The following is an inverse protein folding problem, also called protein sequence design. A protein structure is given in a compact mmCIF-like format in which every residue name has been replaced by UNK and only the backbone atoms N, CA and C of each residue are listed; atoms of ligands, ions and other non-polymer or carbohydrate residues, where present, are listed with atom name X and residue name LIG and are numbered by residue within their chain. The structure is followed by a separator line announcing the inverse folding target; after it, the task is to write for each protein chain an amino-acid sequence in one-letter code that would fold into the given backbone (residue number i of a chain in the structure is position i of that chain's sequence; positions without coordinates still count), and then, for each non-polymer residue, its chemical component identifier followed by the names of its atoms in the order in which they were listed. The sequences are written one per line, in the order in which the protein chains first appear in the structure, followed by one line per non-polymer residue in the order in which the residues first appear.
data_IF_863643014864
#
_entry.id   IF_863643014864
#
_cell.length_a   1.000
_cell.length_b   1.000
_cell.length_c   1.000
_cell.angle_alpha   90.00
_cell.angle_beta   90.00
_cell.angle_gamma   90.00
#
_symmetry.space_group_name_H-M   'P 1'
#
loop_
_entity.id
_entity.type
_entity.pdbx_description
1 polymer ?
#
# COMPACT_ATOMS: atom_id res chain seq x y z
N UNK A 1 -8.45 6.29 16.84
CA UNK A 1 -8.79 6.69 15.64
C UNK A 1 -9.37 5.41 15.26
N UNK A 2 -10.37 5.97 14.01
CA UNK A 2 -10.91 5.25 13.51
C UNK A 2 -10.04 5.37 11.70
N UNK A 3 -10.84 4.02 10.87
CA UNK A 3 -10.09 4.36 9.46
C UNK A 3 -11.35 4.40 8.92
N UNK A 4 -11.28 5.38 8.20
CA UNK A 4 -12.11 6.02 7.13
C UNK A 4 -11.66 5.49 5.48
N UNK A 5 -12.11 4.88 4.63
CA UNK A 5 -12.34 4.16 2.72
C UNK A 5 -13.48 5.25 2.41
N UNK A 6 -12.60 6.35 1.73
CA UNK A 6 -13.89 7.08 0.97
C UNK A 6 -13.64 6.39 -0.71
N UNK A 7 -14.43 6.27 -0.91
CA UNK A 7 -14.96 5.75 -2.64
C UNK A 7 -15.92 6.61 -3.43
N UNK A 8 -15.80 6.61 -4.50
CA UNK A 8 -16.85 6.73 -5.90
C UNK A 8 -17.28 5.74 -6.43
N UNK A 9 -18.42 5.59 -6.45
CA UNK A 9 -18.87 4.44 -7.42
C UNK A 9 -20.22 5.38 -8.21
N UNK A 10 -20.46 4.37 -9.03
CA UNK A 10 -21.67 5.14 -10.33
C UNK A 10 -23.05 4.31 -9.81
N UNK A 11 -22.69 2.85 -9.30
CA UNK A 11 -24.17 2.00 -8.11
C UNK A 11 -23.85 2.85 -6.77
N UNK A 12 -25.39 2.26 -6.43
CA UNK A 12 -25.18 2.51 -4.94
C UNK A 12 -24.93 1.42 -4.03
N UNK A 13 -23.82 1.29 -3.81
CA UNK A 13 -23.36 0.48 -2.93
C UNK A 13 -23.93 0.90 -1.42
N UNK A 14 -24.40 -0.61 -0.08
CA UNK A 14 -24.43 -0.36 0.63
C UNK A 14 -23.57 0.43 1.53
N UNK A 15 -23.05 1.65 2.45
CA UNK A 15 -22.23 1.74 3.40
C UNK A 15 -21.57 0.45 4.23
N UNK A 16 -20.55 0.09 4.21
CA UNK A 16 -20.22 -0.88 4.96
C UNK A 16 -19.62 -0.10 6.45
N UNK A 17 -19.92 -1.02 7.63
CA UNK A 17 -19.09 -0.68 8.75
C UNK A 17 -18.46 -2.07 9.39
N UNK A 18 -17.15 -2.40 9.74
CA UNK A 18 -16.51 -3.25 10.45
C UNK A 18 -16.27 -2.46 11.56
N UNK A 19 -15.73 -3.00 12.65
CA UNK A 19 -15.24 -2.77 14.39
C UNK A 19 -14.13 -2.11 13.68
N UNK A 20 -14.33 -0.47 13.81
CA UNK A 20 -13.15 1.13 13.64
C UNK A 20 -13.08 1.02 12.16
N UNK A 21 -13.63 0.63 11.24
CA UNK A 21 -13.64 0.94 9.75
C UNK A 21 -15.01 1.34 9.36
N UNK A 22 -15.32 2.02 8.65
CA UNK A 22 -16.42 2.90 7.84
C UNK A 22 -16.02 2.93 6.95
N UNK A 23 -16.87 3.29 5.58
CA UNK A 23 -16.74 3.68 4.71
C UNK A 23 -17.79 4.54 4.02
N UNK A 24 -16.97 5.67 3.38
CA UNK A 24 -17.84 6.78 3.18
C UNK A 24 -17.69 6.85 1.65
N UNK A 25 -18.67 7.06 1.49
CA UNK A 25 -19.53 7.34 -0.56
C UNK A 25 -19.06 8.69 -0.43
N UNK A 26 -18.02 9.18 -1.17
CA UNK A 26 -18.23 10.80 -1.74
C UNK A 26 -17.55 11.17 -2.74
N UNK A 27 -17.19 12.53 -3.24
CA UNK A 27 -16.33 12.34 -4.70
C UNK A 27 -15.01 12.66 -3.99
N UNK A 28 -14.08 11.86 -4.66
CA UNK A 28 -12.85 11.98 -4.22
C UNK A 28 -12.29 13.46 -4.61
N UNK A 29 -12.06 14.29 -3.57
CA UNK A 29 -10.95 15.67 -4.36
C UNK A 29 -9.48 15.50 -3.85
N UNK A 30 -8.23 16.61 -3.95
CA UNK A 30 -7.24 16.53 -3.44
C UNK A 30 -6.48 16.61 -2.23
N UNK A 31 -8.16 17.36 -1.89
CA UNK A 31 -8.30 17.37 0.23
C UNK A 31 -8.01 15.89 0.97
N UNK A 32 -8.76 14.65 -0.17
CA UNK A 32 -9.01 13.63 0.14
C UNK A 32 -7.51 12.65 0.10
N UNK A 33 -7.37 12.81 -0.93
CA UNK A 33 -5.89 12.36 -1.45
C UNK A 33 -4.25 13.23 -0.40
N UNK A 34 -4.14 14.53 0.12
CA UNK A 34 -3.54 14.81 1.12
C UNK A 34 -4.02 14.28 2.44
N UNK A 35 -5.02 14.12 2.62
CA UNK A 35 -5.21 13.35 4.24
C UNK A 35 -4.85 12.28 3.85
N UNK A 36 -4.82 11.52 2.98
CA UNK A 36 -4.54 9.86 2.90
C UNK A 36 -2.95 9.79 2.43
N UNK A 37 -2.78 10.81 2.44
CA UNK A 37 -0.84 11.03 2.29
C UNK A 37 0.02 11.87 3.63
N UNK A 38 -0.94 12.19 4.21
CA UNK A 38 -0.22 13.10 5.22
C UNK A 38 0.49 12.17 6.72
N UNK A 39 1.85 12.03 6.13
CA UNK A 39 1.99 11.19 7.03
C UNK A 39 2.67 11.86 8.33
N UNK A 40 2.60 11.17 9.46
CA UNK A 40 2.78 11.98 10.55
C UNK A 40 4.51 12.57 10.19
N UNK A 41 4.48 13.63 11.48
CA UNK A 41 5.65 14.10 11.71
C UNK A 41 6.13 15.09 10.59
N UNK A 42 5.98 14.72 9.12
CA UNK A 42 6.29 15.65 7.91
C UNK A 42 4.97 16.36 7.51
N UNK A 43 3.66 15.99 7.67
CA UNK A 43 3.09 16.75 7.08
C UNK A 43 2.12 16.53 7.89
N UNK A 44 1.03 18.20 7.98
CA UNK A 44 0.12 18.31 9.19
C UNK A 44 -1.04 17.80 8.16
N UNK A 45 -2.17 17.29 9.73
CA UNK A 45 -3.59 16.66 9.36
C UNK A 45 -4.14 17.32 8.29
N UNK A 46 -5.13 16.82 7.88
CA UNK A 46 -6.15 17.56 6.84
C UNK A 46 -7.63 17.50 7.21
N UNK A 47 -8.17 18.71 7.24
CA UNK A 47 -9.32 18.44 7.49
C UNK A 47 -9.96 18.43 6.51
N UNK A 48 -11.21 17.72 6.72
CA UNK A 48 -12.42 17.02 5.53
C UNK A 48 -13.51 17.19 6.37
N UNK A 49 -15.00 17.53 5.61
CA UNK A 49 -16.03 17.82 5.99
C UNK A 49 -16.71 16.24 6.03
N UNK A 50 -17.08 15.76 6.76
CA UNK A 50 -17.63 14.44 7.05
C UNK A 50 -19.21 14.44 7.72
N UNK A 51 -20.27 13.77 6.66
CA UNK A 51 -21.39 13.42 7.69
C UNK A 51 -22.10 15.50 8.10
N UNK A 52 -21.70 16.58 7.58
CA UNK A 52 -21.49 18.03 8.08
C UNK A 52 -20.64 18.22 9.11
N UNK A 53 -19.64 17.43 9.53
CA UNK A 53 -18.90 17.83 10.49
C UNK A 53 -17.48 17.94 10.02
N UNK A 54 -16.62 18.93 10.68
CA UNK A 54 -15.29 18.78 10.33
C UNK A 54 -14.54 17.45 10.88
N UNK A 55 -13.34 17.06 10.43
CA UNK A 55 -12.71 15.57 11.10
C UNK A 55 -11.24 16.06 10.38
N UNK A 56 -10.80 15.67 11.80
CA UNK A 56 -8.92 15.62 10.92
C UNK A 56 -8.46 14.41 10.87
N UNK A 57 -7.53 13.92 9.88
CA UNK A 57 -7.16 12.67 9.08
C UNK A 57 -5.66 12.87 8.73
N UNK A 58 -5.12 11.97 9.27
CA UNK A 58 -3.71 11.90 8.90
C UNK A 58 -3.70 10.52 7.51
N UNK A 59 -2.32 10.06 7.25
CA UNK A 59 -2.18 9.06 6.17
C UNK A 59 -2.82 7.89 6.43
N UNK A 60 -3.30 7.29 5.40
CA UNK A 60 -4.82 6.12 5.60
C UNK A 60 -3.80 5.25 5.61
N UNK A 61 -2.22 4.72 5.49
CA UNK A 61 -1.94 3.27 5.48
C UNK A 61 -1.66 3.14 7.20
N UNK A 62 -1.43 4.34 7.90
CA UNK A 62 -1.71 3.94 9.25
C UNK A 62 -2.11 2.80 10.03
N UNK A 63 -3.26 2.61 9.40
CA UNK A 63 -4.62 1.63 10.18
C UNK A 63 -5.31 0.85 8.63
N UNK A 64 -4.14 0.47 8.22
CA UNK A 64 -5.29 0.33 6.46
C UNK A 64 -4.48 -1.16 6.56
N UNK A 65 -5.18 -2.29 7.46
CA UNK A 65 -4.65 -3.82 7.62
C UNK A 65 -5.17 -4.44 7.25
N UNK A 66 -6.30 -4.27 5.65
CA UNK A 66 -6.45 -4.93 4.87
C UNK A 66 -6.86 -3.73 3.72
N UNK A 67 -6.42 -3.72 3.09
CA UNK A 67 -6.13 -2.80 1.78
C UNK A 67 -7.23 -3.00 0.42
N UNK A 68 -7.27 -4.64 0.42
CA UNK A 68 -7.84 -5.58 -0.91
C UNK A 68 -9.53 -5.02 -0.29
N UNK A 69 -10.23 -5.59 1.02
CA UNK A 69 -10.99 -5.42 1.58
C UNK A 69 -12.42 -4.42 1.16
N UNK A 70 -11.50 -3.24 0.67
CA UNK A 70 -12.67 -2.10 0.24
C UNK A 70 -13.03 -2.57 -1.20
N UNK A 71 -12.30 -3.14 -2.19
CA UNK A 71 -12.74 -3.64 -3.02
C UNK A 71 -13.93 -4.55 -3.09
N UNK A 72 -13.36 -5.42 -2.46
CA UNK A 72 -14.50 -6.61 -2.12
C UNK A 72 -15.84 -6.43 -1.84
N UNK A 73 -15.81 -5.48 -0.94
CA UNK A 73 -16.86 -5.16 -0.30
C UNK A 73 -17.94 -3.84 -1.23
N UNK A 74 -17.26 -3.34 -1.83
CA UNK A 74 -17.68 -2.85 -3.43
C UNK A 74 -18.12 -3.42 -4.46
N UNK A 75 -18.35 -5.21 -4.42
CA UNK A 75 -18.54 -5.66 -5.00
C UNK A 75 -17.67 -6.27 -6.12
N UNK A 76 -16.46 -6.18 -6.14
CA UNK A 76 -15.48 -6.95 -7.03
C UNK A 76 -15.25 -8.26 -6.60
N UNK A 77 -15.42 -8.56 -8.20
CA UNK A 77 -14.97 -10.47 -8.08
C UNK A 77 -13.67 -10.75 -8.02
N UNK A 78 -12.89 -9.62 -8.49
CA UNK A 78 -11.37 -9.75 -9.09
C UNK A 78 -10.46 -8.39 -8.86
N UNK A 79 -9.54 -8.47 -8.30
CA UNK A 79 -8.90 -7.55 -7.53
C UNK A 79 -7.52 -7.51 -8.67
N UNK A 80 -7.17 -6.26 -8.89
CA UNK A 80 -5.89 -6.53 -9.32
C UNK A 80 -5.02 -5.47 -8.26
N UNK A 81 -3.90 -6.11 -7.98
CA UNK A 81 -3.27 -5.43 -6.86
C UNK A 81 -1.68 -4.79 -7.16
N UNK A 82 -1.45 -3.38 -6.74
CA UNK A 82 -0.03 -3.57 -7.08
C UNK A 82 0.75 -2.96 -5.99
N UNK A 83 1.57 -3.89 -5.56
CA UNK A 83 2.44 -4.14 -4.34
C UNK A 83 3.68 -2.64 -4.73
N UNK A 84 3.78 -2.55 -3.53
CA UNK A 84 5.45 -1.38 -3.59
C UNK A 84 6.74 -2.32 -2.94
N UNK A 85 6.77 -3.54 -2.65
CA UNK A 85 7.46 -4.59 -2.25
C UNK A 85 8.16 -5.63 -3.35
N UNK A 86 9.67 -5.83 -3.67
CA UNK A 86 9.52 -6.61 -4.72
C UNK A 86 9.59 -8.02 -4.22
N UNK A 87 9.57 -8.79 -5.22
CA UNK A 87 9.47 -10.31 -4.81
C UNK A 87 10.78 -10.82 -4.48
N UNK A 88 11.76 -9.91 -5.48
CA UNK A 88 13.18 -10.64 -5.29
C UNK A 88 13.84 -10.78 -3.95
N UNK A 89 14.25 -11.39 -3.43
CA UNK A 89 14.85 -12.31 -2.43
C UNK A 89 16.14 -11.66 -2.27
N UNK A 90 16.05 -10.31 -1.80
CA UNK A 90 17.68 -9.06 -1.34
C UNK A 90 16.99 -8.99 0.07
N UNK A 91 16.78 -10.62 0.93
CA UNK A 91 17.06 -10.80 1.79
C UNK A 91 17.99 -10.86 1.95
N UNK A 92 19.46 -9.63 2.45
CA UNK A 92 20.77 -9.08 2.75
C UNK A 92 20.62 -10.41 3.69
N UNK A 93 21.66 -11.47 3.85
CA UNK A 93 21.56 -12.31 4.35
C UNK A 93 21.50 -11.76 5.74
N UNK A 94 20.75 -12.80 6.94
CA UNK A 94 20.49 -12.19 8.22
C UNK A 94 21.96 -12.47 9.24
N UNK A 95 22.93 -12.77 8.51
CA UNK A 95 24.27 -12.57 9.05
C UNK A 95 25.15 -11.73 9.17
N UNK A 96 24.78 -10.77 8.57
CA UNK A 96 25.47 -9.36 8.63
C UNK A 96 24.94 -7.95 9.36
N UNK A 97 23.77 -8.47 9.97
CA UNK A 97 22.79 -7.80 10.80
C UNK A 97 23.09 -7.89 12.37
N UNK A 98 24.47 -8.32 12.89
CA UNK A 98 24.94 -8.84 13.92
C UNK A 98 25.77 -7.54 15.01
N UNK A 99 26.05 -6.72 14.31
CA UNK A 99 27.61 -6.40 14.63
C UNK A 99 27.44 -4.69 15.70
N UNK A 100 26.30 -3.95 14.87
CA UNK A 100 25.85 -2.25 15.39
C UNK A 100 24.70 -2.60 15.63
N UNK A 101 24.57 -1.49 17.21
CA UNK A 101 23.06 -0.90 17.06
C UNK A 101 22.40 -0.60 16.17
N UNK A 102 21.27 -0.68 16.01
CA UNK A 102 20.26 0.25 14.71
C UNK A 102 20.45 1.25 15.02
N UNK A 103 20.39 2.18 13.63
CA UNK A 103 20.14 3.66 13.64
C UNK A 103 18.92 3.57 13.84
N UNK A 104 18.09 5.16 13.91
CA UNK A 104 16.97 5.86 14.13
C UNK A 104 16.08 5.23 12.43
N UNK A 105 16.90 5.35 12.08
CA UNK A 105 16.91 5.19 10.06
C UNK A 105 16.35 3.60 9.72
N UNK A 106 16.88 3.11 10.41
CA UNK A 106 16.82 1.81 10.26
C UNK A 106 15.77 1.46 10.74
N UNK A 107 15.21 1.64 12.51
CA UNK A 107 14.26 1.45 13.53
C UNK A 107 12.87 2.18 12.58
N UNK A 108 13.08 3.65 12.27
CA UNK A 108 11.91 4.11 11.66
C UNK A 108 11.54 3.38 10.30
N UNK A 109 12.50 3.22 9.31
CA UNK A 109 12.00 2.49 7.89
C UNK A 109 11.66 1.37 8.28
N UNK A 110 12.09 -0.06 9.17
CA UNK A 110 11.13 -1.01 9.85
C UNK A 110 9.68 -0.79 10.40
N UNK A 111 9.96 0.17 11.37
CA UNK A 111 8.40 0.62 11.36
C UNK A 111 7.62 0.99 10.27
N UNK A 112 8.23 1.62 9.22
CA UNK A 112 7.19 2.10 8.56
C UNK A 112 7.16 0.65 7.27
N UNK A 113 8.18 -0.27 7.57
CA UNK A 113 7.69 -1.14 6.29
C UNK A 113 6.43 -1.38 6.88
N UNK A 114 6.04 -1.70 8.16
CA UNK A 114 5.66 -3.21 9.01
C UNK A 114 4.31 -2.65 8.64
N UNK A 115 3.98 -1.50 8.65
CA UNK A 115 2.67 -0.37 8.58
C UNK A 115 2.20 -0.35 6.98
N UNK A 116 3.31 0.15 5.93
CA UNK A 116 2.74 0.64 4.84
C UNK A 116 3.37 -0.74 3.55
N UNK A 117 3.79 -1.68 4.00
CA UNK A 117 4.63 -2.17 2.87
C UNK A 117 4.19 -3.71 2.71
N UNK A 118 4.21 -4.14 4.01
CA UNK A 118 3.37 -5.37 4.30
C UNK A 118 1.83 -5.89 4.23
N UNK A 119 1.59 -4.62 4.46
CA UNK A 119 -0.52 -5.11 4.91
C UNK A 119 -1.03 -5.74 3.65
N UNK A 120 -0.51 -5.14 2.08
CA UNK A 120 -1.01 -5.58 0.93
C UNK A 120 -1.02 -7.59 1.10
N UNK A 121 0.59 -7.90 1.15
CA UNK A 121 1.37 -9.35 0.85
C UNK A 121 0.10 -10.03 1.73
N UNK A 122 0.21 -9.50 3.46
CA UNK A 122 -0.75 -9.88 4.65
C UNK A 122 -2.03 -10.12 3.62
N UNK A 123 -2.84 -9.20 3.31
CA UNK A 123 -3.93 -8.94 3.22
C UNK A 123 -4.11 -10.44 1.53
N UNK A 124 -2.94 -10.56 0.85
CA UNK A 124 -3.06 -11.05 -0.37
C UNK A 124 -3.45 -12.67 0.14
N UNK A 125 -2.49 -13.15 1.21
CA UNK A 125 -2.34 -14.46 1.75
C UNK A 125 -3.80 -14.67 2.17
N UNK A 126 -4.14 -13.82 3.16
CA UNK A 126 -5.37 -13.91 4.08
C UNK A 126 -6.88 -14.11 2.89
N UNK A 127 -6.62 -13.17 1.61
CA UNK A 127 -7.88 -13.61 1.07
C UNK A 127 -7.57 -15.21 0.08
N UNK A 128 -6.45 -15.73 -0.02
CA UNK A 128 -5.89 -16.94 -0.78
C UNK A 128 -6.37 -17.71 -0.26
N UNK A 129 -6.38 -17.35 1.44
CA UNK A 129 -6.42 -18.67 2.35
C UNK A 129 -8.04 -18.93 2.97
N UNK A 130 -9.20 -17.46 2.50
CA UNK A 130 -10.51 -17.38 2.36
C UNK A 130 -10.84 -18.27 1.27
N UNK A 131 -10.16 -17.68 -0.19
CA UNK A 131 -11.27 -18.83 -1.17
C UNK A 131 -10.87 -20.00 -1.17
N UNK A 132 -9.22 -20.54 -0.29
CA UNK A 132 -9.06 -22.10 -0.20
C UNK A 132 -10.51 -22.57 0.83
N UNK A 133 -10.63 -21.73 1.39
CA UNK A 133 -12.03 -22.55 2.50
C UNK A 133 -13.50 -22.10 1.88
N UNK A 134 -13.32 -21.44 1.25
CA UNK A 134 -14.57 -21.24 0.51
C UNK A 134 -15.07 -22.11 -0.57
N UNK A 135 -13.79 -22.92 -1.41
CA UNK A 135 -13.26 -24.06 -2.43
C UNK A 135 -13.79 -25.05 -1.81
N UNK A 136 -13.83 -25.11 -0.53
CA UNK A 136 -13.92 -26.46 -0.01
C UNK A 136 -15.10 -26.90 0.31
N UNK A 137 -16.25 -25.61 0.63
CA UNK A 137 -17.69 -25.63 0.49
C UNK A 137 -18.99 -25.92 -0.06
N UNK A 138 -19.74 -27.15 0.48
CA UNK A 138 -20.64 -27.58 -0.40
C UNK A 138 -21.64 -26.46 -1.30
N UNK A 139 -21.46 -26.73 -2.07
CA UNK A 139 -22.50 -25.75 -3.25
C UNK A 139 -23.89 -25.33 -2.34
N UNK A 140 -24.97 -26.06 -1.19
CA UNK A 140 -25.45 -25.65 -0.70
C UNK A 140 -25.28 -24.41 0.61
N UNK A 141 -24.21 -24.93 1.24
CA UNK A 141 -23.86 -24.01 2.47
C UNK A 141 -23.12 -22.25 1.58
N UNK A 142 -22.47 -22.83 0.42
CA UNK A 142 -21.69 -21.80 -0.25
C UNK A 142 -22.83 -20.76 -0.52
N UNK A 143 -24.00 -21.04 -1.13
CA UNK A 143 -25.34 -20.40 -1.53
C UNK A 143 -25.62 -19.82 -0.21
N UNK A 144 -25.28 -20.17 1.04
CA UNK A 144 -26.66 -19.62 1.98
C UNK A 144 -25.49 -19.06 2.83
N UNK A 145 -24.40 -19.07 2.61
CA UNK A 145 -23.08 -17.90 3.18
C UNK A 145 -22.94 -16.90 3.00
N UNK A 146 -23.29 -16.45 1.12
CA UNK A 146 -23.24 -15.07 0.88
C UNK A 146 -21.59 -15.24 0.28
N UNK A 147 -20.88 -16.21 0.78
CA UNK A 147 -19.07 -16.01 0.43
C UNK A 147 -19.32 -16.23 -1.23
N UNK A 148 -18.14 -15.33 -1.71
CA UNK A 148 -17.90 -15.96 -2.68
C UNK A 148 -16.28 -15.73 -2.69
N UNK A 149 -15.90 -16.48 -4.10
CA UNK A 149 -13.76 -16.62 -4.17
C UNK A 149 -13.69 -14.90 -5.09
N UNK A 150 -12.71 -14.66 -4.60
CA UNK A 150 -12.15 -13.32 -5.56
C UNK A 150 -11.22 -13.65 -6.33
N UNK A 151 -10.88 -13.48 -7.31
CA UNK A 151 -9.44 -13.52 -7.79
C UNK A 151 -8.54 -12.77 -7.98
N UNK A 152 -7.45 -12.91 -7.46
CA UNK A 152 -6.49 -11.73 -7.10
C UNK A 152 -5.29 -11.68 -8.18
N UNK A 153 -4.73 -11.34 -9.03
CA UNK A 153 -3.28 -11.10 -9.55
C UNK A 153 -3.01 -9.42 -8.89
N UNK A 154 -1.58 -10.18 -8.11
CA UNK A 154 -0.87 -9.07 -7.10
C UNK A 154 0.75 -8.76 -8.58
N UNK A 155 0.77 -8.06 -8.57
CA UNK A 155 2.16 -7.67 -9.66
C UNK A 155 2.77 -6.34 -8.54
N UNK A 156 4.28 -7.16 -7.87
CA UNK A 156 4.84 -6.82 -7.27
C UNK A 156 6.11 -5.76 -8.44
N UNK A 157 6.90 -4.97 -7.77
CA UNK A 157 8.29 -4.09 -8.76
C UNK A 157 9.03 -5.66 -8.98
N UNK A 158 9.55 -5.57 -10.02
CA UNK A 158 10.50 -6.38 -10.38
C UNK A 158 11.97 -6.19 -9.90
N UNK A 159 12.37 -4.96 -8.86
CA UNK A 159 13.82 -4.43 -8.48
C UNK A 159 13.00 -3.87 -6.91
N UNK A 160 13.68 -4.00 -6.06
CA UNK A 160 13.41 -3.38 -4.88
C UNK A 160 13.56 -1.91 -4.91
N UNK A 161 12.95 -1.22 -4.25
CA UNK A 161 12.75 0.23 -4.72
C UNK A 161 14.26 1.27 -3.65
N UNK A 162 14.50 0.56 -2.67
CA UNK A 162 15.68 1.14 -1.57
C UNK A 162 17.06 1.77 -2.74
N UNK A 163 17.62 0.70 -3.25
CA UNK A 163 18.87 0.72 -4.35
C UNK A 163 18.11 1.85 -5.33
N UNK A 164 17.03 1.97 -5.52
CA UNK A 164 16.91 3.27 -6.69
C UNK A 164 16.45 4.78 -5.87
N UNK A 165 15.92 4.47 -4.70
CA UNK A 165 16.25 5.39 -3.91
C UNK A 165 17.37 6.25 -3.76
N UNK A 166 18.43 5.15 -3.41
CA UNK A 166 19.75 5.94 -3.20
C UNK A 166 20.47 6.40 -4.19
N UNK A 167 19.79 6.05 -5.16
CA UNK A 167 20.98 7.03 -6.35
C UNK A 167 20.13 8.54 -6.42
N UNK A 168 19.13 9.13 -6.19
CA UNK A 168 18.63 10.08 -5.85
C UNK A 168 18.75 10.76 -4.15
N UNK A 169 19.35 10.36 -3.81
CA UNK A 169 19.20 10.90 -2.29
C UNK A 169 20.16 12.41 -2.35
N UNK A 170 20.46 12.55 -3.51
CA UNK A 170 21.31 13.97 -3.64
C UNK A 170 20.55 15.13 -4.16
N UNK A 171 19.21 14.64 -4.34
CA UNK A 171 18.66 15.94 -5.66
C UNK A 171 17.14 16.09 -4.19
N UNK A 172 17.72 15.36 -2.65
CA UNK A 172 16.78 16.30 -1.58
C UNK A 172 17.45 17.24 -1.38
N UNK A 173 16.59 18.34 -1.28
CA UNK A 173 17.03 19.72 -0.61
C UNK A 173 17.72 19.67 0.53
N UNK A 174 18.88 20.32 0.86
CA UNK A 174 19.90 20.69 1.70
C UNK A 174 19.65 20.21 3.50
N UNK A 175 18.12 20.70 3.62
CA UNK A 175 17.91 20.63 5.12
C UNK A 175 17.41 19.00 5.45
N UNK A 176 16.74 18.95 4.18
CA UNK A 176 16.23 17.47 4.27
C UNK A 176 17.60 16.15 4.63
N UNK A 177 18.88 16.33 3.38
CA UNK A 177 19.84 15.50 3.34
C UNK A 177 20.37 15.31 4.53
N UNK A 178 20.50 16.67 5.31
CA UNK A 178 21.22 16.69 6.38
C UNK A 178 20.12 16.03 7.65
N UNK A 179 18.98 15.81 7.64
CA UNK A 179 18.56 15.61 8.74
C UNK A 179 18.68 13.74 8.72
N UNK A 180 17.96 13.47 6.86
CA UNK A 180 17.98 11.61 6.57
C UNK A 180 19.75 11.65 6.69
N UNK A 181 20.84 12.09 6.70
CA UNK A 181 22.24 11.43 7.42
C UNK A 181 22.60 11.51 8.50
N UNK A 182 21.77 12.51 9.70
CA UNK A 182 22.20 12.39 10.87
C UNK A 182 21.43 11.36 11.52
N UNK A 183 19.95 10.77 10.94
CA UNK A 183 19.13 9.49 11.78
C UNK A 183 20.03 8.10 10.74
N UNK A 184 20.36 8.30 9.74
CA UNK A 184 21.30 6.93 9.08
C UNK A 184 20.64 6.97 7.86
N UNK A 185 19.83 6.99 7.42
CA UNK A 185 18.58 7.23 5.79
C UNK A 185 19.30 7.49 4.62
N UNK A 186 20.67 7.53 4.39
CA UNK A 186 21.44 8.14 3.25
C UNK A 186 22.33 6.66 3.08
N UNK A 187 22.73 5.52 3.87
CA UNK A 187 23.22 4.41 3.55
C UNK A 187 22.45 3.23 3.14
N UNK A 188 22.57 2.14 2.82
CA UNK A 188 21.77 0.83 2.48
C UNK A 188 20.85 0.54 3.19
N UNK A 189 21.39 0.52 4.68
CA UNK A 189 20.63 -0.26 5.68
C UNK A 189 19.35 1.17 6.29
N UNK A 190 19.54 1.95 5.98
CA UNK A 190 18.40 3.35 6.30
C UNK A 190 17.70 3.60 4.89
N UNK A 191 18.10 2.95 3.54
CA UNK A 191 17.41 3.37 2.35
C UNK A 191 15.77 2.97 2.32
N UNK A 192 15.35 2.06 3.27
CA UNK A 192 13.40 2.03 3.23
C UNK A 192 13.24 3.05 3.74
N UNK A 193 13.35 4.13 4.91
CA UNK A 193 12.81 5.06 5.03
C UNK A 193 13.37 6.19 3.99
N UNK A 194 13.90 6.14 3.38
CA UNK A 194 14.19 7.11 2.35
C UNK A 194 13.69 6.80 0.96
N UNK A 195 13.29 5.71 0.22
CA UNK A 195 12.66 5.23 -0.46
C UNK A 195 11.17 5.63 -0.61
N UNK A 196 10.44 5.54 0.74
CA UNK A 196 9.15 5.89 1.31
C UNK A 196 9.08 7.76 1.17
N UNK A 197 9.96 8.39 1.37
CA UNK A 197 10.16 9.54 1.85
C UNK A 197 10.12 10.52 0.65
N UNK A 198 10.71 9.98 -0.23
CA UNK A 198 11.72 10.69 -1.19
C UNK A 198 10.31 11.22 -2.52
N UNK A 199 9.84 12.01 -2.14
CA UNK A 199 8.96 12.81 -3.20
C UNK A 199 9.59 13.72 -4.04
N UNK A 200 10.87 13.36 -4.66
CA UNK A 200 11.34 13.81 -5.92
C UNK A 200 11.04 13.53 -7.05
N UNK A 201 11.02 14.11 -7.78
CA UNK A 201 10.46 14.22 -9.08
C UNK A 201 11.58 13.40 -10.24
N UNK A 202 12.61 12.98 -10.01
CA UNK A 202 13.43 11.90 -10.89
C UNK A 202 13.33 10.80 -10.10
N UNK A 203 13.16 10.42 -8.75
CA UNK A 203 12.92 9.52 -8.48
C UNK A 203 11.46 8.74 -8.35
N UNK A 204 10.23 9.66 -8.62
CA UNK A 204 9.19 9.73 -8.83
C UNK A 204 9.42 8.88 -10.52
N UNK A 205 9.95 9.20 -11.17
CA UNK A 205 10.12 8.95 -12.57
C UNK A 205 10.46 7.93 -13.01
N UNK A 206 11.94 7.56 -12.01
CA UNK A 206 12.34 6.26 -11.91
C UNK A 206 11.54 4.79 -11.69
N UNK A 207 10.84 5.41 -10.63
CA UNK A 207 9.42 4.45 -10.18
C UNK A 207 8.13 4.44 -11.16
N UNK A 208 7.65 5.09 -11.95
CA UNK A 208 6.82 5.08 -12.93
C UNK A 208 7.44 4.60 -14.34
N UNK A 209 8.75 4.81 -15.31
CA UNK A 209 9.43 3.63 -15.72
C UNK A 209 9.51 2.05 -15.44
N UNK A 210 9.92 1.87 -14.03
CA UNK A 210 9.91 0.66 -13.57
C UNK A 210 8.39 0.35 -13.56
N UNK A 211 7.47 0.75 -13.24
CA UNK A 211 6.21 0.20 -13.51
C UNK A 211 5.88 0.13 -15.16
N UNK A 212 5.95 0.92 -15.30
CA UNK A 212 5.73 0.65 -17.30
C UNK A 212 6.41 -0.81 -17.78
N UNK A 213 7.55 -1.27 -17.18
CA UNK A 213 8.68 -2.20 -17.96
C UNK A 213 8.33 -3.20 -16.72
N UNK A 214 7.33 -3.01 -15.92
CA UNK A 214 6.59 -4.58 -15.17
C UNK A 214 5.53 -4.70 -15.56
N UNK A 215 4.25 -3.94 -16.10
CA UNK A 215 3.43 -4.06 -16.52
C UNK A 215 3.82 -4.59 -17.58
N UNK A 216 4.78 -3.96 -18.52
CA UNK A 216 4.78 -4.91 -20.18
C UNK A 216 5.61 -5.90 -19.88
N UNK A 217 6.21 -6.20 -19.07
CA UNK A 217 6.83 -7.94 -18.86
C UNK A 217 5.34 -8.69 -18.53
N UNK A 218 4.53 -8.24 -17.96
CA UNK A 218 3.49 -9.01 -17.69
C UNK A 218 1.93 -9.13 -18.67
N UNK A 219 2.14 -8.24 -19.62
CA UNK A 219 1.11 -7.66 -20.32
C UNK A 219 0.02 -8.94 -21.00
N UNK A 220 0.18 -9.89 -21.32
CA UNK A 220 -0.82 -11.00 -21.59
C UNK A 220 -1.31 -11.49 -20.34
N UNK A 221 -0.57 -11.70 -19.32
CA UNK A 221 -1.57 -11.89 -17.92
C UNK A 221 -2.36 -10.76 -17.46
N UNK A 222 -2.23 -9.63 -18.00
CA UNK A 222 -3.07 -8.79 -16.77
C UNK A 222 -4.41 -8.44 -18.03
N UNK A 223 -3.75 -8.36 -19.45
CA UNK A 223 -5.03 -9.01 -20.60
C UNK A 223 -5.94 -10.00 -20.51
N UNK A 224 -5.45 -11.04 -20.30
CA UNK A 224 -6.20 -12.35 -19.82
C UNK A 224 -6.97 -12.09 -18.67
N UNK A 225 -6.33 -11.25 -17.79
CA UNK A 225 -6.99 -11.53 -16.14
C UNK A 225 -8.39 -10.30 -16.69
N UNK A 226 -7.56 -9.53 -17.01
CA UNK A 226 -9.09 -8.19 -17.55
C UNK A 226 -10.57 -8.48 -18.09
N UNK A 227 -10.29 -9.42 -19.22
CA UNK A 227 -10.59 -10.12 -20.19
C UNK A 227 -12.28 -11.07 -19.95
N UNK A 228 -11.27 -12.15 -18.75
CA UNK A 228 -12.43 -12.48 -18.56
C UNK A 228 -13.20 -12.35 -16.64
N UNK A 229 -13.16 -10.84 -16.76
CA UNK A 229 -13.63 -10.10 -16.13
C UNK A 229 -14.41 -8.39 -16.59
N UNK A 230 -14.49 -8.87 -18.20
CA UNK A 230 -15.46 -7.43 -18.39
C UNK A 230 -15.98 -8.10 -19.14
#
# INVERSE_FOLDING_TARGET
GEHLTFYSAHRTLQPWHRARRKAIRTLITIEHLLASSAIPVLFPPVALPIEGQMQWFGDGAMLQVAPISPAIHLGAKAVLAIGTRSTSEDAAPYEQRLSTQPSLAQIGGHALAGIFLDSLSSDAEQLARTNEVIGLLDPQTKAQSGLREVELLQINPSQALEPIALNFRFHLPWMLRKLFGRVGATEAPGAVLLSYLLFERGYTNALIDLGRQDAHAMIDTILAFIDRHT
#
